data_IF_709723274436
#
_entry.id   IF_709723274436
#
_cell.length_a   1.000
_cell.length_b   1.000
_cell.length_c   1.000
_cell.angle_alpha   90.00
_cell.angle_beta   90.00
_cell.angle_gamma   90.00
#
_symmetry.space_group_name_H-M   'P 1'
#
loop_
_entity.id
_entity.type
_entity.pdbx_description
1 polymer ?
#
# COMPACT_ATOMS: atom_id res chain seq x y z
N UNK A 1 -4.25 -28.67 -1.85
CA UNK A 1 -3.08 -27.61 -1.93
C UNK A 1 -3.52 -27.04 -3.33
N UNK A 2 -4.14 -25.92 -3.63
CA UNK A 2 -3.75 -25.32 -4.67
C UNK A 2 -2.62 -24.08 -4.43
N UNK A 3 -1.84 -24.42 -5.38
CA UNK A 3 -0.81 -23.84 -5.35
C UNK A 3 -1.33 -22.04 -5.29
N UNK A 4 -1.49 -21.35 -4.58
CA UNK A 4 -1.78 -20.02 -4.53
C UNK A 4 -0.43 -19.13 -4.92
N UNK A 5 -0.16 -19.11 -6.22
CA UNK A 5 0.33 -18.15 -6.90
C UNK A 5 0.41 -16.62 -6.80
N UNK A 6 1.28 -16.19 -5.55
CA UNK A 6 0.84 -14.93 -5.05
C UNK A 6 1.66 -13.92 -6.37
N UNK A 7 1.00 -12.85 -6.26
CA UNK A 7 1.88 -11.84 -7.15
C UNK A 7 2.46 -11.39 -6.82
N UNK A 8 4.27 -11.17 -7.21
CA UNK A 8 4.97 -9.90 -6.89
C UNK A 8 4.39 -8.98 -6.07
N UNK A 9 5.00 -8.60 -5.04
CA UNK A 9 5.01 -7.48 -4.22
C UNK A 9 5.18 -6.17 -5.03
N UNK A 10 4.41 -5.13 -4.84
CA UNK A 10 4.85 -3.83 -5.32
C UNK A 10 5.17 -3.06 -4.20
N UNK A 11 7.06 -2.56 -4.76
CA UNK A 11 7.17 -1.61 -3.64
C UNK A 11 7.35 0.09 -3.93
N UNK A 12 7.17 1.14 -3.53
CA UNK A 12 6.61 2.38 -3.68
C UNK A 12 7.36 3.42 -2.96
N UNK A 13 7.47 4.08 -3.66
CA UNK A 13 8.64 4.93 -2.74
C UNK A 13 7.99 6.24 -2.67
N UNK A 14 7.20 6.88 -1.79
CA UNK A 14 6.21 8.39 -1.83
C UNK A 14 7.02 9.68 -1.64
N UNK A 15 8.35 9.60 -0.82
CA UNK A 15 9.39 10.58 -0.20
C UNK A 15 8.52 10.83 1.04
N UNK A 16 8.28 12.35 1.04
CA UNK A 16 7.59 12.92 2.55
C UNK A 16 6.04 12.95 2.10
N UNK A 17 5.31 12.66 3.12
CA UNK A 17 3.81 12.51 2.86
C UNK A 17 3.28 13.02 4.51
N UNK A 18 2.18 14.03 4.41
CA UNK A 18 1.74 14.06 5.48
C UNK A 18 0.90 12.86 5.86
N UNK A 19 0.90 12.55 7.60
CA UNK A 19 0.13 11.40 8.08
C UNK A 19 -1.18 10.89 7.79
N UNK A 20 -2.15 12.15 7.80
CA UNK A 20 -3.70 11.87 7.81
C UNK A 20 -3.90 11.23 6.17
N UNK A 21 -2.87 11.84 5.17
CA UNK A 21 -3.30 11.69 4.00
C UNK A 21 -2.66 10.48 3.55
N UNK A 22 -1.67 9.96 3.74
CA UNK A 22 -0.84 8.53 3.85
C UNK A 22 -2.51 7.34 4.46
N UNK A 23 -2.43 7.61 6.07
CA UNK A 23 -3.61 6.87 6.43
C UNK A 23 -4.56 6.57 5.39
N UNK A 24 -5.08 7.71 4.86
CA UNK A 24 -6.42 7.86 4.45
C UNK A 24 -6.42 7.05 2.66
N UNK A 25 -4.95 7.05 2.74
CA UNK A 25 -4.83 6.63 1.02
C UNK A 25 -4.73 5.23 1.23
N UNK A 26 -3.68 4.77 2.12
CA UNK A 26 -4.09 3.26 2.47
C UNK A 26 -5.63 2.82 2.70
N UNK A 27 -6.62 3.36 3.82
CA UNK A 27 -7.48 2.43 3.76
C UNK A 27 -8.54 2.67 2.54
N UNK A 28 -8.19 3.75 1.80
CA UNK A 28 -9.19 3.40 0.21
C UNK A 28 -8.57 2.87 -0.76
N UNK A 29 -6.88 2.81 -0.26
CA UNK A 29 -6.47 1.51 -1.56
C UNK A 29 -6.96 0.00 -0.77
N UNK A 30 -6.94 -0.32 0.97
CA UNK A 30 -7.40 -1.58 1.02
C UNK A 30 -9.12 -1.55 1.00
N UNK A 31 -9.47 -0.78 0.83
CA UNK A 31 -11.51 -0.32 0.62
C UNK A 31 -11.49 -1.49 -0.61
N UNK A 32 -11.10 -0.74 -1.77
CA UNK A 32 -10.90 -0.69 -3.56
C UNK A 32 -10.09 -2.20 -4.04
N UNK A 33 -9.79 -3.07 -2.88
CA UNK A 33 -9.01 -4.06 -4.01
C UNK A 33 -9.68 -4.96 -4.10
N UNK A 34 -9.10 -5.79 -4.92
CA UNK A 34 -10.23 -6.64 -5.61
C UNK A 34 -9.04 -8.61 -5.30
N UNK A 35 -9.45 -9.56 -5.96
CA UNK A 35 -8.41 -10.62 -5.87
C UNK A 35 -7.25 -10.53 -7.16
N UNK A 36 -7.15 -9.47 -8.05
CA UNK A 36 -6.13 -9.06 -8.55
C UNK A 36 -5.38 -8.13 -8.18
N UNK A 37 -6.19 -7.34 -7.19
CA UNK A 37 -4.84 -6.22 -6.42
C UNK A 37 -3.68 -6.56 -6.14
N UNK A 38 -2.39 -6.57 -6.59
CA UNK A 38 -1.62 -6.51 -6.17
C UNK A 38 -1.42 -6.22 -5.05
N UNK A 39 -0.11 -6.67 -3.99
CA UNK A 39 0.35 -6.08 -2.39
C UNK A 39 1.19 -5.05 -2.80
N UNK A 40 0.77 -4.17 -2.30
CA UNK A 40 1.82 -2.97 -2.08
C UNK A 40 2.51 -2.70 -0.81
N UNK A 41 4.04 -2.52 -0.49
CA UNK A 41 4.54 -2.15 0.53
C UNK A 41 5.01 -0.45 0.20
N UNK A 42 4.75 0.11 0.67
CA UNK A 42 4.46 2.05 0.58
C UNK A 42 6.06 2.78 1.49
N UNK A 43 6.71 2.76 1.22
CA UNK A 43 7.91 3.31 2.04
C UNK A 43 8.19 4.94 1.71
N UNK A 44 8.02 5.78 3.00
CA UNK A 44 7.45 6.99 2.95
C UNK A 44 7.86 7.65 3.91
N UNK A 45 8.35 8.94 4.73
CA UNK A 45 8.40 9.81 5.99
C UNK A 45 7.55 10.75 6.40
N UNK A 46 7.51 10.99 7.31
CA UNK A 46 6.13 12.10 8.03
C UNK A 46 6.78 13.46 8.01
N UNK A 47 6.34 14.52 8.25
CA UNK A 47 6.89 15.63 9.07
C UNK A 47 6.53 15.07 10.23
N UNK A 48 7.50 15.66 11.34
CA UNK A 48 7.14 15.26 12.81
C UNK A 48 5.38 15.77 13.09
N UNK A 49 5.29 14.52 13.68
CA UNK A 49 3.53 15.03 14.23
C UNK A 49 3.22 14.85 15.56
#
# INVERSE_FOLDING_TARGET
MTDMQASPVQIRFLGMVDYQKAFDAMKRFTQDRSATTADEIWVLQHPPV
#
